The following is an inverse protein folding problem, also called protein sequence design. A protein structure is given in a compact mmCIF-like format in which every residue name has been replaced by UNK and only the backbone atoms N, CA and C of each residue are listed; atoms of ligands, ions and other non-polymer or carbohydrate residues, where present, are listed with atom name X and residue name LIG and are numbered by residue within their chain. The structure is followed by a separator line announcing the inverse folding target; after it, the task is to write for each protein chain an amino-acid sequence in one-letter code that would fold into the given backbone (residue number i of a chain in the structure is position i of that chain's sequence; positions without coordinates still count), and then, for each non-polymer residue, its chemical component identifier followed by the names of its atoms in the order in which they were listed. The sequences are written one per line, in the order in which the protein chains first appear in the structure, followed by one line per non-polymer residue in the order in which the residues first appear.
data_IF_423004491900
#
_entry.id   IF_423004491900
#
_cell.length_a   1.000
_cell.length_b   1.000
_cell.length_c   1.000
_cell.angle_alpha   90.00
_cell.angle_beta   90.00
_cell.angle_gamma   90.00
#
_symmetry.space_group_name_H-M   'P 1'
#
loop_
_entity.id
_entity.type
_entity.pdbx_description
1 polymer ?
#
# COMPACT_ATOMS: atom_id res chain seq x y z
N UNK A 1 20.40 -1.69 -34.47
CA UNK A 1 19.28 -1.08 -34.69
C UNK A 1 18.76 0.02 -33.67
N UNK A 2 18.49 0.89 -34.08
CA UNK A 2 17.89 1.99 -33.90
C UNK A 2 16.19 1.60 -33.54
N UNK A 3 15.83 1.78 -32.75
CA UNK A 3 14.39 1.58 -32.13
C UNK A 3 13.83 3.08 -32.61
N UNK A 4 13.17 3.29 -33.76
CA UNK A 4 12.28 4.41 -34.14
C UNK A 4 11.41 4.21 -33.13
N UNK A 5 11.04 4.73 -32.05
CA UNK A 5 9.97 4.71 -30.86
C UNK A 5 8.83 5.76 -31.72
N UNK A 6 8.19 5.13 -33.36
CA UNK A 6 6.81 5.70 -33.72
C UNK A 6 6.04 5.80 -31.93
N UNK A 7 5.44 7.76 -31.81
CA UNK A 7 4.61 8.08 -30.60
C UNK A 7 3.34 7.53 -31.38
N UNK A 8 2.81 7.05 -30.07
CA UNK A 8 1.24 6.06 -30.60
C UNK A 8 0.41 7.24 -29.91
N UNK A 9 -0.71 7.41 -30.59
CA UNK A 9 -1.72 8.45 -29.85
C UNK A 9 -2.75 7.31 -29.43
N UNK A 10 -2.67 7.78 -28.01
CA UNK A 10 -3.39 6.92 -27.01
C UNK A 10 -4.65 7.91 -26.98
N UNK A 11 -6.33 7.44 -26.65
CA UNK A 11 -7.69 7.90 -26.27
C UNK A 11 -7.24 8.52 -25.17
N UNK A 12 -7.04 9.36 -24.62
CA UNK A 12 -6.68 9.78 -22.81
C UNK A 12 -8.10 9.26 -22.30
N UNK A 13 -9.39 9.62 -22.70
CA UNK A 13 -10.48 9.13 -22.41
C UNK A 13 -11.01 8.05 -22.62
N UNK A 14 -10.24 6.60 -22.62
CA UNK A 14 -10.68 5.67 -22.69
C UNK A 14 -9.31 4.78 -22.30
N UNK A 15 -8.55 5.09 -22.17
CA UNK A 15 -7.27 4.41 -20.94
C UNK A 15 -7.73 4.46 -19.58
N UNK A 16 -7.05 3.90 -18.83
CA UNK A 16 -6.88 3.25 -17.48
C UNK A 16 -5.49 3.63 -16.67
N UNK A 17 -5.86 4.84 -15.93
CA UNK A 17 -4.54 5.39 -15.59
C UNK A 17 -4.63 4.37 -14.11
N UNK A 18 -2.83 4.13 -14.21
CA UNK A 18 -2.48 3.01 -12.92
C UNK A 18 -1.37 3.72 -12.19
N UNK A 19 -1.49 3.58 -10.91
CA UNK A 19 -0.99 4.27 -10.16
C UNK A 19 0.37 3.35 -9.48
N UNK A 20 1.63 3.43 -9.61
CA UNK A 20 2.18 2.52 -8.87
C UNK A 20 2.81 2.86 -7.73
N UNK A 21 3.06 2.42 -6.53
CA UNK A 21 3.40 2.71 -5.41
C UNK A 21 4.43 1.85 -4.79
N UNK A 22 5.29 1.60 -4.18
CA UNK A 22 6.00 0.67 -3.39
C UNK A 22 5.65 0.68 -1.99
N UNK A 23 5.41 -0.49 -0.77
CA UNK A 23 5.25 -0.25 0.04
C UNK A 23 6.26 0.86 0.89
N UNK A 24 5.90 1.03 2.11
CA UNK A 24 7.13 1.48 3.06
C UNK A 24 7.87 1.10 3.37
N UNK A 25 8.95 1.59 4.53
CA UNK A 25 10.05 0.87 4.99
C UNK A 25 9.41 -0.27 5.98
N UNK A 26 9.74 -1.19 5.63
CA UNK A 26 9.77 -2.52 6.44
C UNK A 26 10.40 -3.09 7.42
N UNK A 27 10.41 -3.54 8.72
CA UNK A 27 11.47 -4.27 9.53
C UNK A 27 12.23 -4.81 8.72
N UNK A 28 11.62 -5.46 7.64
CA UNK A 28 12.81 -6.46 6.79
C UNK A 28 13.76 -5.95 5.70
N UNK A 29 13.78 -4.35 5.67
CA UNK A 29 14.64 -3.55 5.09
C UNK A 29 15.74 -3.16 5.80
N UNK A 30 15.02 -2.83 6.96
CA UNK A 30 15.99 -2.37 8.01
C UNK A 30 17.38 -3.40 8.80
N UNK A 31 16.64 -4.77 9.10
CA UNK A 31 17.16 -6.06 8.80
C UNK A 31 18.23 -6.27 7.97
N UNK A 32 17.69 -6.38 6.79
CA UNK A 32 18.28 -6.54 5.02
C UNK A 32 19.43 -6.05 4.88
N UNK A 33 19.62 -4.30 5.50
CA UNK A 33 20.21 -3.07 5.34
C UNK A 33 21.50 -3.86 6.43
N UNK A 34 21.49 -3.96 7.52
CA UNK A 34 22.56 -4.69 8.08
C UNK A 34 22.78 -6.10 7.71
N UNK A 35 22.09 -7.20 7.76
CA UNK A 35 22.73 -8.40 7.08
C UNK A 35 21.45 -8.69 5.69
N UNK A 36 22.25 -9.22 5.00
CA UNK A 36 21.38 -9.44 3.20
C UNK A 36 20.75 -10.50 3.78
N UNK A 37 21.65 -10.93 4.52
CA UNK A 37 20.63 -13.03 4.65
C UNK A 37 19.52 -13.06 5.59
N UNK A 38 19.59 -11.69 5.92
CA UNK A 38 18.22 -11.43 6.61
C UNK A 38 16.82 -11.23 5.89
N UNK A 39 17.35 -10.98 4.60
CA UNK A 39 16.04 -11.08 3.15
C UNK A 39 15.70 -12.57 3.14
N UNK A 40 16.29 -13.44 3.64
CA UNK A 40 15.62 -14.65 3.85
C UNK A 40 15.34 -15.21 4.91
N UNK A 41 15.37 -14.31 5.88
CA UNK A 41 14.66 -15.26 7.27
C UNK A 41 13.24 -14.95 7.08
N UNK A 42 12.46 -16.58 7.53
CA UNK A 42 11.01 -16.80 7.87
C UNK A 42 10.57 -15.50 8.66
N UNK A 43 10.35 -15.01 9.63
CA UNK A 43 10.43 -14.28 10.35
C UNK A 43 10.34 -13.08 9.79
N UNK A 44 10.78 -12.69 8.61
CA UNK A 44 10.67 -11.34 8.49
C UNK A 44 10.10 -11.13 6.74
N UNK A 45 9.35 -12.36 6.91
CA UNK A 45 8.85 -12.62 5.08
C UNK A 45 7.57 -11.71 5.04
N UNK A 46 6.92 -11.46 6.34
CA UNK A 46 5.47 -11.00 6.45
C UNK A 46 5.48 -10.12 7.29
N UNK A 47 6.93 -9.39 7.06
CA UNK A 47 7.45 -8.18 8.14
C UNK A 47 6.31 -6.95 8.20
N UNK A 48 6.32 -6.49 9.22
CA UNK A 48 5.28 -4.92 9.56
C UNK A 48 6.04 -3.95 9.16
N UNK A 49 5.29 -2.62 8.97
CA UNK A 49 6.25 -1.32 8.52
C UNK A 49 6.81 -0.81 9.86
N UNK A 50 8.13 -0.30 9.50
CA UNK A 50 8.65 0.73 10.99
C UNK A 50 8.04 1.88 11.38
N UNK A 51 8.60 2.60 12.41
CA UNK A 51 7.71 3.94 12.53
C UNK A 51 8.76 4.73 11.22
N UNK A 52 9.62 4.78 10.93
CA UNK A 52 9.74 5.77 10.01
C UNK A 52 8.65 5.31 8.64
N UNK A 53 8.65 3.58 8.05
CA UNK A 53 7.68 3.40 7.18
C UNK A 53 6.53 4.26 7.34
N UNK A 54 5.83 4.17 8.73
CA UNK A 54 4.39 4.79 9.09
C UNK A 54 4.40 6.59 8.63
N UNK A 55 5.85 6.71 9.21
CA UNK A 55 5.34 8.39 8.82
C UNK A 55 5.80 8.19 7.08
N UNK A 56 6.52 7.81 6.13
CA UNK A 56 6.16 7.46 4.78
C UNK A 56 5.01 7.67 4.37
N UNK A 57 4.08 6.83 4.33
CA UNK A 57 2.48 6.45 4.52
C UNK A 57 2.07 7.63 5.28
N UNK A 58 1.71 8.09 5.91
CA UNK A 58 1.69 9.61 6.41
C UNK A 58 1.28 10.80 5.23
N UNK A 59 2.91 10.93 4.78
CA UNK A 59 3.60 11.57 3.75
C UNK A 59 2.63 11.41 2.77
N UNK A 60 2.55 10.47 2.20
CA UNK A 60 1.74 10.05 1.02
C UNK A 60 -0.03 10.39 1.02
N UNK A 61 0.34 10.01 2.26
CA UNK A 61 -1.97 10.25 3.03
C UNK A 61 -1.84 11.52 2.15
N UNK A 62 -0.94 12.24 2.92
CA UNK A 62 -0.96 13.79 2.87
C UNK A 62 -1.01 14.39 1.24
N UNK A 63 -0.04 13.94 0.74
CA UNK A 63 0.44 14.03 -0.82
C UNK A 63 -0.92 13.87 -1.53
N UNK A 64 -1.75 12.69 -1.38
CA UNK A 64 -2.99 12.47 -2.59
C UNK A 64 -3.85 12.86 -2.35
N UNK A 65 -4.55 13.24 -1.11
CA UNK A 65 -5.59 14.07 -0.70
C UNK A 65 -5.59 15.63 -0.80
N UNK A 66 -4.11 15.96 -0.21
CA UNK A 66 -4.01 17.44 -1.54
C UNK A 66 -3.52 18.04 -2.91
N UNK A 67 -3.35 16.76 -3.45
CA UNK A 67 -3.73 16.85 -5.03
C UNK A 67 -5.19 16.55 -5.72
N UNK A 68 -6.13 16.11 -4.33
CA UNK A 68 -7.44 15.15 -5.05
C UNK A 68 -7.69 13.85 -5.60
N UNK A 69 -5.83 13.39 -5.68
CA UNK A 69 -5.77 12.07 -6.58
C UNK A 69 -6.61 11.16 -5.67
N UNK A 70 -6.88 10.74 -4.30
CA UNK A 70 -7.52 9.91 -3.48
C UNK A 70 -9.04 10.31 -4.26
N UNK A 71 -9.89 10.99 -4.66
CA UNK A 71 -11.12 10.95 -5.05
C UNK A 71 -11.11 10.41 -6.49
N UNK A 72 -10.04 10.58 -7.22
CA UNK A 72 -10.09 9.39 -9.04
C UNK A 72 -10.00 8.13 -8.45
N UNK A 73 -9.04 7.82 -7.43
CA UNK A 73 -9.07 5.72 -7.39
C UNK A 73 -10.03 5.43 -6.95
N UNK A 74 -10.25 4.23 -8.24
CA UNK A 74 -11.56 3.44 -8.46
C UNK A 74 -11.37 2.35 -7.59
N UNK A 75 -10.07 1.97 -7.33
CA UNK A 75 -9.56 0.41 -7.02
C UNK A 75 -8.36 0.74 -6.91
N UNK A 76 -7.99 0.17 -5.43
CA UNK A 76 -6.37 -0.34 -4.83
C UNK A 76 -6.51 -1.92 -4.66
N UNK A 77 -5.23 -2.14 -5.37
CA UNK A 77 -4.90 -3.32 -5.83
C UNK A 77 -3.62 -3.47 -4.79
N UNK A 78 -3.39 -4.99 -4.29
CA UNK A 78 -2.16 -4.51 -3.21
C UNK A 78 -1.63 -6.37 -3.06
N UNK A 79 -0.27 -6.47 -2.85
CA UNK A 79 0.41 -7.26 -2.60
C UNK A 79 -0.38 -8.00 -1.49
N UNK A 80 -0.54 -9.62 -0.65
CA UNK A 80 -0.97 -9.62 0.53
C UNK A 80 -0.08 -10.42 1.35
N UNK A 81 1.10 -8.78 1.63
CA UNK A 81 1.76 -8.73 3.06
C UNK A 81 1.63 -7.87 3.47
N UNK A 82 1.65 -7.62 4.85
CA UNK A 82 0.99 -6.86 5.67
C UNK A 82 1.83 -5.75 5.88
N UNK A 83 3.07 -5.10 5.59
CA UNK A 83 3.15 -4.13 4.35
C UNK A 83 2.99 -3.43 3.60
N UNK A 84 2.50 -4.26 2.59
CA UNK A 84 1.85 -3.89 1.40
C UNK A 84 0.57 -3.53 1.83
N UNK A 85 0.11 -4.18 2.34
CA UNK A 85 -1.31 -3.48 3.38
C UNK A 85 -1.33 -2.74 4.15
N UNK A 86 -0.74 -2.36 4.64
CA UNK A 86 -0.93 -1.77 5.55
C UNK A 86 -0.36 -0.05 5.39
N UNK A 87 0.51 0.19 4.16
CA UNK A 87 0.94 0.87 3.53
C UNK A 87 -0.22 1.54 2.50
N UNK A 88 -1.05 0.42 1.92
CA UNK A 88 -2.00 0.76 1.03
C UNK A 88 -3.31 1.05 2.01
N UNK A 89 -3.69 0.51 2.82
CA UNK A 89 -4.70 1.03 3.75
C UNK A 89 -4.44 2.22 4.72
N UNK A 90 -3.35 2.40 4.90
CA UNK A 90 -2.53 3.76 5.79
C UNK A 90 -2.98 5.19 5.05
N UNK A 91 -2.45 5.16 3.18
CA UNK A 91 -2.12 5.50 2.47
C UNK A 91 -3.98 6.48 2.08
N UNK A 92 -5.04 5.18 1.64
CA UNK A 92 -5.82 5.25 0.72
C UNK A 92 -7.28 4.47 1.37
N UNK A 93 -7.09 3.95 2.70
CA UNK A 93 -7.84 3.82 4.03
C UNK A 93 -9.05 5.28 4.37
N UNK A 94 -9.87 5.28 4.71
CA UNK A 94 -10.65 6.05 5.50
C UNK A 94 -10.36 6.75 6.68
N UNK A 95 -10.37 8.14 6.90
CA UNK A 95 -10.51 8.49 8.70
C UNK A 95 -11.37 7.65 9.49
N UNK A 96 -10.84 7.61 11.01
CA UNK A 96 -11.15 6.59 12.18
C UNK A 96 -13.12 6.78 11.73
N UNK A 97 -13.29 5.53 12.52
CA UNK A 97 -14.74 5.12 12.85
C UNK A 97 -15.38 6.82 13.24
N UNK A 98 -16.78 6.90 12.18
CA UNK A 98 -17.51 8.10 13.35
C UNK A 98 -18.55 7.50 13.42
N UNK A 99 -18.96 7.83 14.97
CA UNK A 99 -19.86 7.53 15.62
C UNK A 99 -21.42 6.77 14.99
N UNK A 100 -21.39 5.79 15.15
CA UNK A 100 -23.18 5.23 15.20
C UNK A 100 -23.34 4.57 13.80
N UNK A 101 -22.05 4.03 12.70
CA UNK A 101 -22.14 2.90 11.63
C UNK A 101 -20.97 1.88 11.95
N UNK A 102 -21.55 0.53 12.04
CA UNK A 102 -21.25 -0.70 12.18
C UNK A 102 -20.96 -1.34 10.92
N UNK A 103 -20.06 -0.47 10.73
CA UNK A 103 -19.08 -1.28 9.65
C UNK A 103 -17.39 -2.09 9.82
N UNK A 104 -17.13 -3.14 9.28
CA UNK A 104 -15.96 -3.74 9.72
C UNK A 104 -15.10 -3.10 9.25
N UNK A 105 -13.98 -2.48 10.11
CA UNK A 105 -12.42 -2.13 10.18
C UNK A 105 -11.54 -2.60 8.72
N UNK A 106 -11.03 -1.71 7.92
CA UNK A 106 -10.58 -2.17 6.78
C UNK A 106 -8.70 -2.43 7.15
N UNK A 107 -8.88 -2.17 8.43
CA UNK A 107 -7.62 -2.46 9.24
C UNK A 107 -7.66 -2.30 11.03
N UNK A 108 -7.47 -3.68 11.55
CA UNK A 108 -7.79 -3.47 12.91
C UNK A 108 -6.97 -2.49 13.76
N UNK A 109 -7.06 -2.07 15.12
CA UNK A 109 -6.36 -1.59 16.02
C UNK A 109 -4.46 -2.41 16.12
N UNK A 110 -3.59 -1.18 16.02
CA UNK A 110 -2.72 -2.01 16.40
C UNK A 110 -2.28 -3.11 15.44
N UNK A 111 -2.66 -3.17 14.39
CA UNK A 111 -2.10 -4.17 13.30
C UNK A 111 -0.56 -3.94 13.33
N UNK A 112 0.00 -4.92 12.97
CA UNK A 112 2.00 -5.35 13.33
C UNK A 112 2.04 -4.32 13.87
N UNK A 113 2.08 -4.27 15.48
CA UNK A 113 2.67 -3.44 16.26
C UNK A 113 2.79 -1.97 15.85
N UNK A 114 2.06 -1.62 15.35
CA UNK A 114 1.75 0.06 14.53
C UNK A 114 1.35 1.16 15.59
N UNK A 115 0.70 0.85 16.80
CA UNK A 115 -0.02 1.82 17.51
C UNK A 115 -0.80 2.91 17.09
N UNK A 116 -1.42 2.06 15.80
CA UNK A 116 -2.23 2.99 15.23
C UNK A 116 -3.92 2.54 15.31
N UNK A 117 -4.57 3.34 14.98
CA UNK A 117 -5.85 3.35 15.40
C UNK A 117 -6.93 2.11 14.25
N UNK A 118 -7.88 1.75 14.43
CA UNK A 118 -8.39 0.99 13.59
C UNK A 118 -8.64 2.11 12.67
N UNK A 119 -8.40 1.44 11.27
CA UNK A 119 -8.75 2.14 9.67
C UNK A 119 -9.93 1.67 9.33
N UNK A 120 -11.28 2.42 8.89
CA UNK A 120 -12.72 2.36 8.67
C UNK A 120 -12.83 2.06 6.71
N UNK A 121 -13.44 0.53 6.09
CA UNK A 121 -13.39 0.80 5.07
C UNK A 121 -14.86 1.68 4.60
N UNK A 122 -15.11 2.86 5.04
CA UNK A 122 -16.52 3.89 4.99
C UNK A 122 -15.58 4.66 3.96
N UNK A 123 -16.24 5.14 2.99
CA UNK A 123 -16.11 5.95 1.79
C UNK A 123 -14.19 5.73 1.40
N UNK A 124 -13.85 4.74 1.05
CA UNK A 124 -12.37 4.49 0.92
C UNK A 124 -13.27 3.55 -0.45
N UNK A 125 -12.12 3.51 -1.37
CA UNK A 125 -12.15 2.81 -2.65
C UNK A 125 -12.18 1.06 -2.19
N UNK A 126 -12.57 0.19 -3.33
CA UNK A 126 -12.40 -1.45 -3.26
C UNK A 126 -10.89 -1.34 -3.14
N UNK A 127 -10.70 -2.45 -1.94
CA UNK A 127 -9.32 -3.47 -1.54
C UNK A 127 -9.45 -4.21 -2.14
N UNK A 128 -8.53 -5.30 -3.42
CA UNK A 128 -7.88 -6.51 -3.71
C UNK A 128 -6.98 -6.85 -3.09
N UNK A 129 -6.87 -7.96 -2.32
CA UNK A 129 -5.12 -8.25 -2.20
C UNK A 129 -5.41 -9.91 -2.88
N UNK A 130 -4.26 -9.76 -3.47
CA UNK A 130 -4.35 -10.72 -4.17
C UNK A 130 -2.85 -11.06 -5.11
N UNK A 131 -2.45 -12.65 -4.80
CA UNK A 131 -0.77 -12.88 -5.04
C UNK A 131 -1.29 -14.06 -6.36
N UNK A 132 -0.62 -13.51 -7.43
CA UNK A 132 -0.75 -14.70 -8.43
C UNK A 132 0.53 -15.43 -8.94
N UNK A 133 1.88 -14.67 -8.69
CA UNK A 133 2.97 -14.70 -9.31
C UNK A 133 4.08 -14.35 -7.96
N UNK A 134 4.80 -15.61 -7.46
CA UNK A 134 6.03 -15.26 -6.05
C UNK A 134 7.33 -15.51 -6.93
N UNK A 135 8.13 -14.35 -6.67
CA UNK A 135 9.32 -14.82 -7.94
C UNK A 135 10.17 -15.64 -6.58
N UNK A 136 9.71 -16.01 -5.49
CA UNK A 136 10.58 -17.16 -4.69
C UNK A 136 9.30 -17.81 -4.07
N UNK A 137 9.46 -19.10 -4.75
CA UNK A 137 8.66 -19.80 -4.03
C UNK A 137 9.57 -20.65 -2.44
N UNK A 138 9.37 -20.83 -1.54
CA UNK A 138 9.76 -21.51 -0.26
C UNK A 138 9.75 -23.08 -0.88
#
# INVERSE_FOLDING_TARGET
MDVISSPGLYPLHRCKTLHLVRHAQGVHNVEGEKDHAAYLSESLFDAHLTPLGWQQVDHLRKHVHETGLSKKIELVIVSPLLRTMQTAVGVFGSEGYKDGIDVPPLMVENAGESNRPAISSLNCPPFVAVELCREHLN
#
